data_IF_094423563328
#
_entry.id   IF_094423563328
#
_cell.length_a   1.000
_cell.length_b   1.000
_cell.length_c   1.000
_cell.angle_alpha   90.00
_cell.angle_beta   90.00
_cell.angle_gamma   90.00
#
_symmetry.space_group_name_H-M   'P 1'
#
loop_
_entity.id
_entity.type
_entity.pdbx_description
1 polymer ?
#
# COMPACT_ATOMS: atom_id res chain seq x y z
N UNK A 1 -15.05 -8.06 23.59
CA UNK A 1 -15.61 -6.81 22.90
C UNK A 1 -15.63 -6.57 21.69
N UNK A 2 -16.27 -6.19 21.04
CA UNK A 2 -15.64 -5.29 19.88
C UNK A 2 -15.69 -4.11 19.45
N UNK A 3 -14.25 -3.88 19.21
CA UNK A 3 -13.88 -2.33 19.27
C UNK A 3 -14.53 -1.94 18.45
N UNK A 4 -14.69 -0.29 19.75
CA UNK A 4 -15.44 0.64 19.32
C UNK A 4 -14.65 2.53 19.00
N UNK A 5 -13.97 2.54 19.64
CA UNK A 5 -13.34 3.26 19.73
C UNK A 5 -12.78 4.37 17.92
N UNK A 6 -12.92 5.58 18.29
CA UNK A 6 -12.80 6.61 17.14
C UNK A 6 -11.77 7.52 16.93
N UNK A 7 -10.87 7.97 15.81
CA UNK A 7 -10.09 9.15 15.71
C UNK A 7 -11.05 10.63 15.99
N UNK A 8 -11.76 10.98 16.97
CA UNK A 8 -13.02 12.09 17.25
C UNK A 8 -12.20 13.61 16.28
N UNK A 9 -11.06 13.42 16.42
CA UNK A 9 -10.25 14.73 16.40
C UNK A 9 -10.14 14.74 14.56
N UNK A 10 -10.05 13.80 14.06
CA UNK A 10 -9.67 13.10 12.28
C UNK A 10 -11.36 13.64 12.13
N UNK A 11 -12.16 13.17 12.59
CA UNK A 11 -13.57 12.63 11.86
C UNK A 11 -14.11 14.51 12.45
N UNK A 12 -14.26 14.95 13.26
CA UNK A 12 -14.55 16.08 13.38
C UNK A 12 -14.17 17.23 12.58
N UNK A 13 -12.60 17.09 12.46
CA UNK A 13 -12.65 17.85 11.57
C UNK A 13 -12.30 17.92 10.04
N UNK A 14 -12.12 16.66 9.71
CA UNK A 14 -12.31 15.98 8.40
C UNK A 14 -14.15 16.44 8.08
N UNK A 15 -15.10 16.47 9.29
CA UNK A 15 -16.12 16.81 8.95
C UNK A 15 -16.59 18.25 8.35
N UNK A 16 -15.31 19.25 8.74
CA UNK A 16 -15.67 20.93 9.10
C UNK A 16 -14.95 20.74 7.42
N UNK A 17 -13.58 20.09 6.80
CA UNK A 17 -13.22 20.89 5.58
C UNK A 17 -14.14 20.21 4.74
N UNK A 18 -13.99 18.88 4.43
CA UNK A 18 -14.15 17.93 2.88
C UNK A 18 -14.78 18.54 2.42
N UNK A 19 -15.80 18.99 2.38
CA UNK A 19 -16.96 19.74 1.54
C UNK A 19 -16.10 20.90 0.66
N UNK A 20 -15.61 21.62 1.18
CA UNK A 20 -14.91 22.77 0.89
C UNK A 20 -13.75 22.29 -0.28
N UNK A 21 -13.01 21.81 0.67
CA UNK A 21 -12.02 20.99 -0.20
C UNK A 21 -12.11 20.45 -1.47
N UNK A 22 -13.42 19.57 -1.66
CA UNK A 22 -13.77 18.84 -2.58
C UNK A 22 -14.42 20.47 -3.43
N UNK A 23 -14.90 21.23 -3.34
CA UNK A 23 -15.55 22.46 -3.87
C UNK A 23 -14.13 22.95 -4.46
N UNK A 24 -13.04 23.37 -3.71
CA UNK A 24 -12.00 24.37 -4.08
C UNK A 24 -11.57 24.19 -5.86
N UNK A 25 -11.85 25.30 -6.11
CA UNK A 25 -11.83 25.62 -8.12
C UNK A 25 -10.10 24.90 -8.56
N UNK A 26 -9.76 24.36 -9.22
CA UNK A 26 -8.82 24.11 -9.55
C UNK A 26 -7.82 25.24 -9.82
N UNK A 27 -6.73 25.76 -9.35
CA UNK A 27 -5.57 26.70 -9.36
C UNK A 27 -4.40 25.79 -10.45
N UNK A 28 -3.96 25.62 -11.66
CA UNK A 28 -2.81 25.15 -12.41
C UNK A 28 -1.37 25.54 -11.89
N UNK A 29 -1.57 26.67 -11.31
CA UNK A 29 -0.08 27.43 -11.21
C UNK A 29 0.31 27.03 -9.71
N UNK A 30 -0.69 26.65 -8.79
CA UNK A 30 -0.12 26.63 -7.45
C UNK A 30 -0.57 25.18 -7.24
N UNK A 31 -1.54 23.95 -7.59
CA UNK A 31 -1.84 22.93 -7.03
C UNK A 31 -2.32 21.76 -8.03
N UNK A 32 -0.95 20.91 -8.56
CA UNK A 32 -1.37 19.73 -9.39
C UNK A 32 -2.18 18.97 -8.60
N UNK A 33 -2.55 18.51 -7.27
CA UNK A 33 -2.93 17.55 -6.81
C UNK A 33 -4.25 18.04 -6.20
N UNK A 34 -4.72 19.07 -6.52
CA UNK A 34 -6.16 19.58 -6.10
C UNK A 34 -7.07 18.58 -6.59
N UNK A 35 -8.27 18.30 -5.44
CA UNK A 35 -9.10 17.45 -5.67
C UNK A 35 -9.91 18.09 -6.98
N UNK A 36 -10.23 18.98 -7.12
CA UNK A 36 -11.04 19.19 -8.19
C UNK A 36 -10.14 18.80 -9.78
N UNK A 37 -8.46 18.79 -9.72
CA UNK A 37 -8.06 18.81 -10.69
C UNK A 37 -7.95 17.05 -11.11
N UNK A 38 -7.79 16.41 -10.27
CA UNK A 38 -8.12 14.73 -9.82
C UNK A 38 -9.19 14.34 -10.56
N UNK A 39 -10.72 14.87 -9.92
CA UNK A 39 -11.84 14.50 -10.45
C UNK A 39 -12.11 14.57 -11.91
N UNK A 40 -11.46 16.00 -12.27
CA UNK A 40 -11.58 15.93 -13.90
C UNK A 40 -10.55 14.96 -14.48
N UNK A 41 -9.29 14.72 -14.08
CA UNK A 41 -7.98 13.61 -14.97
C UNK A 41 -8.94 12.30 -14.80
N UNK A 42 -9.53 12.07 -13.70
CA UNK A 42 -10.07 10.70 -13.33
C UNK A 42 -11.26 10.06 -14.12
N UNK A 43 -10.68 8.60 -15.15
CA UNK A 43 -11.51 7.92 -15.84
C UNK A 43 -12.89 6.89 -14.42
N UNK A 44 -13.73 6.81 -15.53
CA UNK A 44 -14.99 5.50 -14.73
C UNK A 44 -13.72 4.77 -14.78
N UNK A 45 -13.69 4.04 -12.76
CA UNK A 45 -12.99 2.89 -12.44
C UNK A 45 -11.02 3.46 -11.94
N UNK A 46 -11.38 4.84 -12.77
CA UNK A 46 -9.31 5.06 -12.35
C UNK A 46 -9.77 5.10 -10.75
N UNK A 47 -9.37 4.26 -9.62
CA UNK A 47 -8.62 4.45 -8.64
C UNK A 47 -7.55 5.25 -8.21
N UNK A 48 -6.55 5.25 -9.28
CA UNK A 48 -5.52 5.82 -8.70
C UNK A 48 -5.38 7.47 -8.45
N UNK A 49 -6.53 7.89 -8.90
CA UNK A 49 -7.18 9.18 -9.10
C UNK A 49 -8.17 9.76 -8.03
N UNK A 50 -8.67 8.76 -7.91
CA UNK A 50 -10.09 8.79 -7.14
C UNK A 50 -9.10 8.76 -5.44
N UNK A 51 -8.35 7.86 -5.11
CA UNK A 51 -7.39 7.58 -4.21
C UNK A 51 -6.81 8.78 -3.17
N UNK A 52 -6.51 9.38 -4.24
CA UNK A 52 -5.79 10.76 -3.84
C UNK A 52 -6.91 12.36 -3.82
N UNK A 53 -7.68 11.86 -3.71
CA UNK A 53 -8.83 13.23 -4.00
C UNK A 53 -8.95 14.31 -2.30
N UNK A 54 -8.34 13.21 -0.96
CA UNK A 54 -8.25 13.82 0.21
C UNK A 54 -6.48 14.15 0.60
N UNK A 55 -5.52 13.67 -0.49
CA UNK A 55 -4.41 14.20 -0.15
C UNK A 55 -3.76 15.34 0.63
N UNK A 56 -4.18 16.30 -0.02
CA UNK A 56 -4.34 17.68 0.77
C UNK A 56 -4.69 17.93 2.23
N UNK A 57 -5.92 17.08 2.60
CA UNK A 57 -6.09 16.84 3.74
C UNK A 57 -5.24 16.50 4.86
N UNK A 58 -4.50 16.26 4.41
CA UNK A 58 -3.50 15.59 5.68
C UNK A 58 -2.71 16.05 6.58
N UNK A 59 -3.11 17.27 6.47
CA UNK A 59 -2.69 18.40 7.83
C UNK A 59 -3.93 18.30 8.98
N UNK A 60 -4.65 17.70 8.79
CA UNK A 60 -5.77 17.74 9.94
C UNK A 60 -5.37 16.51 10.99
N UNK A 61 -5.92 16.63 12.36
CA UNK A 61 -5.48 16.37 13.63
C UNK A 61 -5.75 15.31 13.35
N UNK A 62 -4.77 13.92 13.75
CA UNK A 62 -5.05 12.86 14.45
C UNK A 62 -4.37 12.53 16.04
N UNK A 63 -4.61 10.77 16.34
CA UNK A 63 -3.83 10.69 17.21
C UNK A 63 -2.05 10.75 17.23
N UNK A 64 -1.87 10.15 18.47
CA UNK A 64 -0.44 10.54 18.91
C UNK A 64 0.09 8.94 18.37
N UNK A 65 1.36 8.96 18.38
CA UNK A 65 1.85 7.26 18.24
C UNK A 65 2.06 7.00 19.43
N UNK A 66 1.87 7.38 20.17
CA UNK A 66 1.45 6.21 22.20
C UNK A 66 0.18 5.68 22.19
N UNK A 67 -0.86 6.90 21.59
CA UNK A 67 -2.30 6.48 21.70
C UNK A 67 -2.50 5.28 20.62
N UNK A 68 -1.76 5.71 19.16
CA UNK A 68 -2.11 4.95 18.29
C UNK A 68 -2.06 3.00 18.23
N UNK A 69 -0.87 3.19 19.24
CA UNK A 69 -0.40 1.68 19.67
C UNK A 69 -0.92 1.18 20.95
N UNK A 70 -1.30 1.82 21.63
CA UNK A 70 -2.31 1.42 22.79
C UNK A 70 -3.82 1.06 22.13
N UNK A 71 -4.21 1.92 21.07
CA UNK A 71 -5.59 1.36 20.37
C UNK A 71 -5.45 0.46 19.31
N UNK A 72 -4.05 0.00 18.49
CA UNK A 72 -3.77 -1.34 18.01
C UNK A 72 -3.90 -2.05 18.73
N UNK A 73 -3.43 -2.02 19.90
CA UNK A 73 -3.18 -3.50 20.97
C UNK A 73 -4.21 -3.73 21.05
N UNK A 74 -5.49 -2.99 21.71
CA UNK A 74 -6.73 -3.48 22.05
C UNK A 74 -7.91 -3.93 20.86
N UNK A 75 -7.35 -3.02 19.85
CA UNK A 75 -8.20 -3.92 18.53
C UNK A 75 -7.59 -5.00 17.46
N UNK A 76 -6.65 -5.59 18.16
CA UNK A 76 -6.05 -6.39 17.49
C UNK A 76 -5.19 -6.71 15.85
N UNK A 77 -6.05 -5.63 15.66
CA UNK A 77 -5.88 -5.36 13.83
C UNK A 77 -6.56 -4.20 13.53
N UNK A 78 -5.37 -3.67 12.07
CA UNK A 78 -5.44 -2.49 11.59
C UNK A 78 -7.31 -2.62 11.03
N UNK A 79 -7.65 -3.87 10.61
CA UNK A 79 -8.89 -3.61 9.91
C UNK A 79 -10.12 -3.08 11.44
N UNK A 80 -9.69 -4.01 12.31
CA UNK A 80 -10.54 -4.10 13.66
C UNK A 80 -10.81 -2.45 13.95
N UNK A 81 -9.28 -1.64 13.73
CA UNK A 81 -8.94 -0.91 14.36
C UNK A 81 -10.02 0.77 13.41
N UNK A 82 -9.56 0.24 12.47
CA UNK A 82 -9.93 1.41 10.90
C UNK A 82 -11.64 1.31 11.33
N UNK A 83 -12.26 -0.11 11.17
CA UNK A 83 -13.51 -0.07 10.97
C UNK A 83 -14.38 0.78 11.32
N UNK A 84 -14.70 1.58 12.47
CA UNK A 84 -15.37 2.26 13.39
C UNK A 84 -15.26 3.84 12.92
N UNK A 85 -13.67 4.08 12.74
CA UNK A 85 -13.26 5.19 11.64
C UNK A 85 -13.76 5.76 10.02
N UNK A 86 -14.14 4.50 9.95
CA UNK A 86 -14.31 4.24 8.33
C UNK A 86 -15.72 4.55 8.44
N UNK A 87 -16.35 3.97 9.48
CA UNK A 87 -18.25 3.74 9.52
C UNK A 87 -18.39 5.20 9.86
N UNK A 88 -18.06 5.90 10.92
CA UNK A 88 -17.99 7.02 10.95
C UNK A 88 -18.07 8.23 9.91
N UNK A 89 -16.80 8.10 8.66
CA UNK A 89 -16.48 8.91 8.10
C UNK A 89 -17.62 8.35 6.48
N UNK A 90 -17.88 7.32 6.49
CA UNK A 90 -19.25 6.52 5.57
C UNK A 90 -20.89 7.50 6.23
N UNK A 91 -20.82 7.21 7.21
CA UNK A 91 -22.17 8.27 7.47
C UNK A 91 -21.87 9.77 6.79
N UNK A 92 -20.61 10.54 6.65
CA UNK A 92 -20.66 11.50 6.10
C UNK A 92 -20.97 11.88 4.47
N UNK A 93 -19.83 11.05 3.95
CA UNK A 93 -19.74 10.70 2.61
C UNK A 93 -21.09 9.93 1.74
N UNK A 94 -21.63 9.38 2.16
CA UNK A 94 -22.43 7.99 1.47
C UNK A 94 -23.62 8.23 2.13
N UNK A 95 -25.10 7.34 1.14
CA UNK A 95 -26.09 7.19 1.34
C UNK A 95 -26.16 6.74 2.83
N UNK A 96 -27.58 6.26 3.77
CA UNK A 96 -27.48 4.81 4.40
C UNK A 96 -27.45 3.75 4.27
N UNK A 97 -27.72 3.52 2.78
CA UNK A 97 -27.75 2.21 2.54
C UNK A 97 -26.37 2.31 1.87
N UNK A 98 -25.15 2.92 2.26
CA UNK A 98 -23.64 2.63 1.46
C UNK A 98 -23.96 2.49 -0.31
N UNK A 99 -24.79 2.85 -0.65
CA UNK A 99 -24.95 2.70 -2.40
C UNK A 99 -23.93 3.81 -3.22
N UNK A 100 -24.39 4.68 -3.32
CA UNK A 100 -23.92 6.22 -3.68
C UNK A 100 -23.38 7.11 -2.52
N UNK A 101 -22.36 7.89 -3.09
CA UNK A 101 -22.33 9.39 -2.18
C UNK A 101 -23.54 10.15 -1.98
N UNK A 102 -23.27 11.07 -0.94
CA UNK A 102 -24.72 11.74 -0.97
C UNK A 102 -24.62 13.02 -1.46
N UNK A 103 -26.19 13.55 -1.76
CA UNK A 103 -26.31 14.66 -2.49
C UNK A 103 -25.09 16.42 -2.38
N UNK A 104 -25.20 16.15 -1.06
CA UNK A 104 -23.74 17.26 -0.57
C UNK A 104 -22.90 16.95 -1.34
N UNK A 105 -21.73 15.78 -1.52
CA UNK A 105 -20.77 15.53 -2.09
C UNK A 105 -20.98 15.66 -3.08
N UNK A 106 -21.81 14.82 -4.19
CA UNK A 106 -21.54 14.90 -5.81
C UNK A 106 -21.97 16.71 -6.18
N UNK A 107 -22.18 17.18 -5.79
CA UNK A 107 -22.72 18.92 -5.86
C UNK A 107 -21.26 19.73 -5.57
N UNK A 108 -20.22 19.13 -4.61
CA UNK A 108 -19.10 19.61 -4.10
C UNK A 108 -17.93 18.92 -4.75
N UNK A 109 -17.87 17.91 -5.38
CA UNK A 109 -17.19 16.94 -6.52
C UNK A 109 -17.96 17.69 -7.96
N UNK A 110 -18.87 18.22 -8.19
CA UNK A 110 -19.54 18.75 -9.64
C UNK A 110 -20.62 17.40 -10.05
N UNK A 111 -21.57 17.84 -10.19
CA UNK A 111 -22.67 17.02 -11.28
C UNK A 111 -22.44 16.55 -11.87
N UNK A 112 -21.66 17.23 -13.01
CA UNK A 112 -21.08 16.78 -14.42
C UNK A 112 -20.08 15.59 -14.12
N UNK A 113 -19.26 15.97 -13.13
CA UNK A 113 -17.85 14.79 -13.04
C UNK A 113 -18.44 13.65 -12.01
N UNK A 114 -19.29 13.63 -11.41
CA UNK A 114 -20.08 12.78 -10.43
C UNK A 114 -20.53 11.82 -11.91
N UNK A 115 -21.82 12.16 -12.57
CA UNK A 115 -22.28 11.79 -13.94
C UNK A 115 -21.30 11.14 -14.57
N UNK A 116 -19.86 12.08 -15.18
CA UNK A 116 -18.49 10.91 -16.19
C UNK A 116 -18.33 9.93 -15.32
N UNK A 117 -18.41 9.68 -14.12
CA UNK A 117 -17.45 8.59 -13.29
C UNK A 117 -18.52 7.45 -13.08
N UNK A 118 -19.89 7.49 -13.12
CA UNK A 118 -20.60 6.80 -12.82
C UNK A 118 -21.47 6.17 -14.05
N UNK A 119 -21.00 6.89 -15.31
CA UNK A 119 -21.67 6.97 -16.90
C UNK A 119 -23.28 6.91 -16.74
N UNK A 120 -23.62 8.20 -15.72
CA UNK A 120 -24.75 8.50 -15.58
C UNK A 120 -25.14 9.40 -16.28
N UNK A 121 -26.54 10.27 -16.11
CA UNK A 121 -27.40 11.36 -16.81
C UNK A 121 -27.83 12.21 -15.45
N UNK A 122 -27.73 13.57 -15.33
CA UNK A 122 -28.83 14.17 -14.60
C UNK A 122 -29.89 14.56 -15.39
N UNK A 123 -30.89 13.85 -14.96
CA UNK A 123 -32.62 14.22 -15.65
C UNK A 123 -32.98 15.08 -14.82
N UNK A 124 -32.82 16.29 -14.11
CA UNK A 124 -32.90 17.27 -13.25
C UNK A 124 -33.47 18.31 -14.29
N UNK A 125 -34.36 19.15 -14.32
CA UNK A 125 -35.00 19.97 -15.17
C UNK A 125 -34.16 21.50 -13.76
N UNK A 126 -34.20 21.56 -13.01
CA UNK A 126 -33.51 22.27 -11.67
C UNK A 126 -32.23 22.25 -11.87
N UNK A 127 -31.63 23.34 -11.74
CA UNK A 127 -29.63 23.34 -11.31
C UNK A 127 -29.27 22.92 -10.27
N UNK A 128 -30.56 23.02 -8.96
CA UNK A 128 -30.08 22.35 -7.89
C UNK A 128 -30.77 21.00 -7.46
N UNK A 129 -31.07 20.44 -8.37
CA UNK A 129 -31.51 19.05 -7.93
C UNK A 129 -30.86 17.40 -8.30
N UNK A 130 -30.43 17.08 -7.83
CA UNK A 130 -29.74 15.81 -8.56
C UNK A 130 -30.71 14.86 -8.72
N UNK A 131 -30.60 14.54 -9.96
CA UNK A 131 -31.46 12.84 -10.27
C UNK A 131 -30.63 12.29 -11.38
N UNK A 132 -29.80 11.52 -10.96
CA UNK A 132 -29.07 10.45 -11.79
C UNK A 132 -29.67 9.69 -11.96
N UNK A 133 -29.59 9.45 -13.62
CA UNK A 133 -29.59 7.77 -14.06
C UNK A 133 -28.68 7.16 -14.88
N UNK A 134 -28.80 6.17 -15.08
CA UNK A 134 -28.26 5.10 -16.28
C UNK A 134 -27.88 6.30 -17.03
N UNK A 135 -27.30 6.13 -17.92
CA UNK A 135 -27.27 7.45 -19.41
C UNK A 135 -27.33 6.16 -20.80
N UNK A 136 -28.43 6.17 -20.57
CA UNK A 136 -29.46 4.81 -21.88
C UNK A 136 -29.83 5.76 -23.20
N UNK A 137 -29.09 4.96 -24.58
CA UNK A 137 -29.48 5.12 -25.39
C UNK A 137 -31.13 4.92 -25.58
N UNK A 138 -32.22 5.71 -25.92
CA UNK A 138 -33.53 5.36 -26.58
C UNK A 138 -33.63 4.14 -27.22
N UNK A 139 -33.07 3.74 -28.19
CA UNK A 139 -33.02 3.01 -29.08
C UNK A 139 -32.53 1.66 -29.16
N UNK A 140 -32.16 1.58 -27.91
CA UNK A 140 -31.42 -0.11 -27.63
C UNK A 140 -31.84 -1.09 -26.41
N UNK A 141 -32.28 -2.31 -27.07
CA UNK A 141 -33.00 -3.10 -26.65
C UNK A 141 -33.10 -3.47 -24.83
N UNK A 142 -34.21 -3.50 -24.68
CA UNK A 142 -34.26 -3.85 -23.60
C UNK A 142 -33.56 -4.48 -22.30
N UNK A 143 -32.94 -5.91 -22.92
CA UNK A 143 -31.53 -6.82 -22.59
C UNK A 143 -30.63 -5.58 -22.79
N UNK A 144 -30.41 -4.97 -23.11
CA UNK A 144 -28.93 -3.76 -23.13
C UNK A 144 -29.39 -2.75 -21.61
N UNK A 145 -30.54 -2.00 -22.19
CA UNK A 145 -31.33 -1.21 -20.89
C UNK A 145 -30.55 -2.20 -19.57
N UNK A 146 -31.36 -3.30 -19.65
CA UNK A 146 -31.37 -3.52 -17.66
C UNK A 146 -29.79 -3.74 -17.80
N UNK A 147 -28.81 -4.15 -18.79
CA UNK A 147 -27.15 -4.22 -18.10
C UNK A 147 -27.12 -2.67 -17.90
N UNK A 148 -27.40 -1.67 -19.28
CA UNK A 148 -26.65 -0.66 -18.18
C UNK A 148 -27.16 -0.26 -17.22
N UNK A 149 -28.21 -0.03 -16.80
CA UNK A 149 -29.05 0.18 -15.22
C UNK A 149 -28.22 -0.50 -14.26
N UNK A 150 -27.91 -2.16 -14.39
CA UNK A 150 -26.76 -2.60 -13.28
C UNK A 150 -25.57 -1.93 -13.22
N UNK A 151 -24.90 -1.55 -14.86
CA UNK A 151 -23.77 -1.25 -14.64
C UNK A 151 -23.09 0.19 -13.63
N UNK A 152 -24.65 0.83 -14.24
CA UNK A 152 -24.68 2.38 -13.80
C UNK A 152 -24.79 2.17 -12.26
N UNK A 153 -25.57 1.54 -11.43
CA UNK A 153 -25.60 1.25 -9.89
C UNK A 153 -24.00 0.15 -9.32
N UNK A 154 -23.20 -0.55 -10.40
CA UNK A 154 -22.25 -1.13 -9.84
C UNK A 154 -21.04 0.22 -9.82
N UNK A 155 -21.41 1.32 -10.84
CA UNK A 155 -20.48 1.98 -10.78
C UNK A 155 -20.52 3.36 -9.87
N UNK A 156 -21.51 3.24 -9.64
CA UNK A 156 -21.95 4.54 -8.08
C UNK A 156 -21.29 3.70 -6.81
N UNK A 157 -21.91 2.60 -6.65
CA UNK A 157 -21.10 1.61 -5.58
C UNK A 157 -19.84 1.93 -5.55
N UNK A 158 -18.78 1.42 -6.79
CA UNK A 158 -17.50 1.52 -6.78
C UNK A 158 -16.81 2.65 -6.77
N UNK A 159 -17.46 3.54 -7.51
CA UNK A 159 -17.35 5.37 -7.15
C UNK A 159 -16.99 6.00 -5.65
N UNK A 160 -18.20 5.36 -4.65
CA UNK A 160 -18.66 5.18 -2.90
C UNK A 160 -17.21 4.59 -2.23
N UNK A 161 -17.21 3.82 -2.84
CA UNK A 161 -16.43 2.55 -1.91
C UNK A 161 -14.62 2.83 -2.48
N UNK A 162 -14.79 3.54 -3.57
CA UNK A 162 -13.09 3.85 -3.89
C UNK A 162 -12.93 5.68 -2.81
N UNK A 163 -13.26 6.38 -2.76
CA UNK A 163 -13.89 7.89 -2.09
C UNK A 163 -13.55 7.51 -0.93
N UNK A 164 -14.73 6.31 -0.23
CA UNK A 164 -14.32 5.76 1.09
C UNK A 164 -13.15 5.39 1.36
N UNK A 165 -12.45 4.46 0.50
CA UNK A 165 -11.07 4.16 0.77
C UNK A 165 -9.55 4.79 0.90
N UNK A 166 -10.82 5.78 -0.03
CA UNK A 166 -9.08 7.61 -0.35
C UNK A 166 -9.46 7.92 1.32
N UNK A 167 -9.94 7.43 2.24
CA UNK A 167 -9.51 7.93 3.44
C UNK A 167 -8.36 6.79 4.30
N UNK A 168 -8.30 5.90 4.04
CA UNK A 168 -6.83 5.39 4.11
C UNK A 168 -5.60 6.02 4.18
N UNK A 169 -5.63 6.62 2.87
CA UNK A 169 -4.34 7.05 2.26
C UNK A 169 -4.42 8.59 2.92
N UNK A 170 -5.62 9.37 3.60
CA UNK A 170 -5.80 10.74 3.98
C UNK A 170 -5.48 10.43 5.59
N UNK A 171 -5.97 9.48 6.61
CA UNK A 171 -6.08 8.92 7.82
C UNK A 171 -4.47 8.67 8.20
N UNK A 172 -3.22 7.91 7.17
CA UNK A 172 -2.12 7.29 6.74
C UNK A 172 -1.25 8.65 7.25
N UNK A 173 -1.76 9.63 5.76
CA UNK A 173 -0.83 11.29 5.83
C UNK A 173 -1.32 11.88 7.58
N UNK A 174 -2.13 11.94 7.81
CA UNK A 174 -2.19 12.77 8.68
C UNK A 174 -1.61 12.42 10.48
N UNK A 175 -1.56 10.99 10.41
CA UNK A 175 -0.73 10.61 11.13
C UNK A 175 0.33 10.62 10.85
N UNK A 176 1.24 10.77 9.74
CA UNK A 176 2.40 11.14 9.64
C UNK A 176 2.84 12.32 9.81
N UNK A 177 2.19 12.94 9.26
CA UNK A 177 2.08 14.81 9.24
C UNK A 177 2.27 15.26 11.25
N UNK A 178 0.72 14.77 11.71
CA UNK A 178 1.18 14.86 13.50
C UNK A 178 1.90 14.07 13.81
N UNK A 179 2.70 13.49 13.82
CA UNK A 179 3.79 12.54 14.43
C UNK A 179 4.96 12.39 13.81
N UNK A 180 5.32 12.94 12.89
CA UNK A 180 6.88 13.61 12.47
C UNK A 180 7.35 14.87 13.20
N UNK A 181 8.78 14.19 13.77
CA UNK A 181 9.21 15.43 14.73
C UNK A 181 9.73 16.71 13.77
N UNK A 182 9.74 18.09 14.80
CA UNK A 182 9.84 19.15 13.94
C UNK A 182 11.30 19.34 13.19
N UNK A 183 12.19 18.49 13.90
CA UNK A 183 13.63 18.07 13.49
C UNK A 183 13.63 17.40 11.73
N UNK A 184 12.81 16.67 11.30
CA UNK A 184 12.71 16.45 10.18
C UNK A 184 12.40 17.44 9.31
N UNK A 185 11.08 17.94 9.61
CA UNK A 185 10.80 19.45 9.17
C UNK A 185 12.49 20.11 8.72
N UNK A 186 13.40 20.48 9.92
CA UNK A 186 14.75 20.86 9.22
C UNK A 186 15.43 20.80 8.80
N UNK A 187 15.23 19.12 9.01
CA UNK A 187 16.05 18.20 7.74
C UNK A 187 15.81 18.70 6.78
N UNK A 188 14.45 18.40 6.43
CA UNK A 188 14.27 18.84 5.20
C UNK A 188 14.33 19.92 4.03
N UNK A 189 14.38 21.22 5.13
CA UNK A 189 15.06 21.84 4.66
C UNK A 189 16.24 22.31 4.83
N UNK A 190 17.11 21.82 5.59
CA UNK A 190 18.46 21.92 5.21
C UNK A 190 18.86 21.31 3.75
N UNK A 191 18.33 20.27 3.32
CA UNK A 191 18.54 19.51 2.23
C UNK A 191 18.04 20.25 1.21
N UNK A 192 16.98 21.24 1.26
CA UNK A 192 16.99 22.37 -0.12
C UNK A 192 17.77 22.76 -0.15
N UNK A 193 18.59 23.61 1.07
CA UNK A 193 19.56 24.31 1.44
C UNK A 193 20.87 24.01 0.57
N UNK A 194 20.80 22.86 0.72
CA UNK A 194 22.13 21.84 0.14
C UNK A 194 21.99 21.80 -1.51
N UNK A 195 20.89 21.87 -2.30
CA UNK A 195 20.63 21.71 -3.55
C UNK A 195 20.56 23.08 -3.90
N UNK A 196 19.97 24.26 -3.43
CA UNK A 196 20.61 25.38 -3.65
C UNK A 196 22.14 25.46 -3.86
N UNK A 197 22.70 25.66 -2.37
CA UNK A 197 24.31 25.40 -2.74
C UNK A 197 25.11 25.03 -3.93
N UNK A 198 24.69 23.70 -4.00
CA UNK A 198 25.39 22.97 -4.82
C UNK A 198 25.02 23.84 -6.23
N UNK A 199 23.63 24.36 -6.95
CA UNK A 199 23.88 24.95 -8.10
C UNK A 199 23.68 26.40 -7.72
N UNK A 200 24.48 26.92 -6.81
CA UNK A 200 25.57 28.47 -6.94
C UNK A 200 26.82 27.80 -7.25
N UNK A 201 27.07 26.49 -6.89
CA UNK A 201 28.84 26.47 -6.51
C UNK A 201 29.25 25.93 -7.95
N UNK A 202 28.38 25.32 -8.49
CA UNK A 202 28.32 25.00 -10.54
C UNK A 202 28.20 26.32 -11.29
N UNK A 203 27.62 27.86 -10.77
CA UNK A 203 27.74 28.45 -11.13
C UNK A 203 28.84 29.35 -11.30
N UNK A 204 29.21 29.75 -10.07
CA UNK A 204 30.31 30.11 -9.47
C UNK A 204 31.93 29.40 -9.23
N UNK A 205 32.17 28.18 -9.48
CA UNK A 205 33.25 27.08 -9.41
C UNK A 205 33.20 26.81 -10.72
N UNK A 206 33.74 27.08 -12.00
CA UNK A 206 34.24 26.70 -13.58
C UNK A 206 35.05 25.35 -13.31
N UNK A 207 35.44 24.93 -12.14
CA UNK A 207 35.98 23.57 -12.07
C UNK A 207 35.03 22.31 -11.69
N UNK A 208 33.64 22.80 -11.62
CA UNK A 208 32.20 22.09 -11.29
C UNK A 208 32.32 22.30 -12.79
N UNK A 209 31.89 21.03 -12.85
CA UNK A 209 31.38 20.69 -14.62
C UNK A 209 29.70 20.51 -13.93
N UNK A 210 28.47 21.22 -15.02
CA UNK A 210 26.88 21.58 -14.64
C UNK A 210 26.90 19.80 -14.52
N UNK A 211 26.13 19.51 -13.23
CA UNK A 211 25.14 17.82 -13.38
C UNK A 211 26.21 17.22 -12.51
N UNK A 212 27.99 17.17 -12.19
CA UNK A 212 28.76 16.82 -12.15
C UNK A 212 28.86 17.56 -9.99
N UNK A 213 28.94 16.54 -9.34
CA UNK A 213 29.59 17.27 -8.14
C UNK A 213 30.82 16.07 -7.99
N UNK A 214 32.41 16.38 -7.79
CA UNK A 214 33.38 15.96 -7.53
C UNK A 214 33.38 15.13 -6.24
N UNK A 215 33.51 13.73 -6.17
CA UNK A 215 33.98 12.94 -4.56
C UNK A 215 34.74 13.45 -3.48
N UNK A 216 34.66 13.61 -2.39
CA UNK A 216 35.20 13.31 -1.08
C UNK A 216 35.43 14.82 -0.64
N UNK A 217 34.25 15.84 -0.96
CA UNK A 217 34.16 17.06 -0.50
C UNK A 217 33.63 17.08 1.00
N UNK A 218 32.45 16.00 1.15
CA UNK A 218 31.84 15.18 2.17
C UNK A 218 33.22 14.90 3.32
N UNK A 219 32.48 15.72 4.68
CA UNK A 219 33.43 15.56 5.97
C UNK A 219 32.12 15.04 7.06
N UNK A 220 31.87 13.72 6.77
CA UNK A 220 30.90 13.66 7.64
C UNK A 220 31.50 14.05 9.73
N UNK A 221 32.54 14.29 9.90
CA UNK A 221 33.63 14.01 10.81
C UNK A 221 33.41 15.64 11.48
N UNK A 222 32.52 16.37 10.56
CA UNK A 222 32.44 18.00 11.55
C UNK A 222 31.65 17.96 12.37
N UNK A 223 30.68 16.79 11.95
CA UNK A 223 29.51 17.38 12.92
C UNK A 223 29.24 15.92 14.00
N UNK A 224 29.47 15.82 15.23
CA UNK A 224 29.52 15.17 16.57
C UNK A 224 29.03 13.92 16.39
N UNK A 225 28.96 12.69 16.64
CA UNK A 225 28.37 11.76 16.65
C UNK A 225 27.56 11.69 17.73
N UNK A 226 27.93 12.81 19.12
CA UNK A 226 27.08 12.67 19.93
C UNK A 226 26.39 14.28 20.24
N UNK A 227 26.03 14.83 19.21
CA UNK A 227 24.89 15.82 18.99
C UNK A 227 23.63 15.25 19.28
N UNK A 228 23.06 15.92 20.07
CA UNK A 228 21.54 15.64 20.24
C UNK A 228 20.44 16.46 19.41
N UNK A 229 19.14 15.80 19.53
CA UNK A 229 18.07 16.60 18.82
C UNK A 229 18.01 18.03 19.10
N UNK A 230 18.15 18.75 20.10
CA UNK A 230 18.30 19.98 19.79
C UNK A 230 19.03 20.85 19.24
N UNK A 231 20.07 20.37 19.54
CA UNK A 231 21.74 20.56 19.13
C UNK A 231 21.40 20.85 17.79
N UNK A 232 21.07 19.49 17.19
CA UNK A 232 21.14 19.63 15.71
C UNK A 232 20.04 20.76 14.93
N UNK A 233 18.98 21.02 15.65
CA UNK A 233 18.27 21.79 15.22
C UNK A 233 18.63 23.03 15.45
N UNK A 234 19.10 23.55 16.52
CA UNK A 234 20.08 24.46 16.46
C UNK A 234 21.01 24.93 15.89
N UNK A 235 22.07 24.00 15.43
CA UNK A 235 22.80 23.83 14.44
C UNK A 235 22.16 24.04 13.02
N UNK A 236 21.33 23.60 12.88
CA UNK A 236 20.86 23.44 11.47
C UNK A 236 19.97 25.33 10.51
N UNK A 237 19.42 25.27 12.05
CA UNK A 237 19.02 26.61 11.97
C UNK A 237 20.21 28.01 11.64
N UNK A 238 21.29 27.82 12.53
CA UNK A 238 22.42 28.31 11.88
C UNK A 238 22.93 28.40 10.78
N UNK A 239 23.23 27.32 10.46
CA UNK A 239 23.66 27.28 8.44
C UNK A 239 22.54 27.75 8.04
N UNK A 240 21.33 27.44 7.76
CA UNK A 240 20.40 28.13 7.37
C UNK A 240 20.35 29.04 6.82
N UNK A 241 20.51 30.67 8.16
CA UNK A 241 20.96 31.79 8.09
C UNK A 241 21.53 31.71 7.52
N UNK A 242 23.02 31.26 7.85
CA UNK A 242 24.12 31.47 6.76
C UNK A 242 24.53 31.42 5.22
N UNK A 243 23.63 30.39 4.78
CA UNK A 243 23.38 29.60 3.54
C UNK A 243 22.30 30.92 2.71
N UNK A 244 21.52 31.11 3.56
CA UNK A 244 20.37 32.00 3.05
C UNK A 244 21.82 33.67 2.29
N UNK A 245 21.88 34.08 3.34
CA UNK A 245 22.71 34.98 3.20
C UNK A 245 24.03 34.96 2.38
N UNK A 246 24.56 34.07 2.16
CA UNK A 246 25.78 33.77 1.22
C UNK A 246 24.93 33.50 -0.10
N UNK A 247 23.89 32.73 -0.17
CA UNK A 247 22.77 32.35 -1.50
C UNK A 247 22.63 33.89 -2.48
N UNK A 248 22.36 34.72 -1.75
CA UNK A 248 21.85 35.99 -1.86
C UNK A 248 23.36 36.94 -2.18
N UNK A 249 24.09 37.15 -2.09
CA UNK A 249 25.64 37.53 -2.78
C UNK A 249 25.45 37.43 -4.47
N UNK A 250 26.31 38.62 -5.12
CA UNK A 250 26.43 38.49 -6.27
C UNK A 250 27.80 37.90 -6.80
N UNK A 251 28.71 37.48 -5.92
CA UNK A 251 30.09 37.03 -5.85
C UNK A 251 30.60 36.30 -4.35
N UNK A 252 29.75 35.54 -3.83
CA UNK A 252 30.10 34.43 -2.82
C UNK A 252 31.83 34.33 -2.85
N UNK A 253 32.16 33.73 -1.93
CA UNK A 253 33.75 33.33 -1.87
C UNK A 253 33.66 31.99 -1.92
N UNK A 254 34.09 31.12 -3.03
CA UNK A 254 34.23 29.84 -3.30
C UNK A 254 34.52 28.97 -2.87
N UNK A 255 35.33 29.49 -1.12
CA UNK A 255 35.34 28.99 0.02
C UNK A 255 34.89 28.35 0.94
N UNK A 256 34.04 29.75 1.40
CA UNK A 256 32.89 29.43 1.99
C UNK A 256 31.88 28.96 1.74
N UNK A 257 31.52 29.01 0.15
CA UNK A 257 30.44 28.42 -0.29
C UNK A 257 30.61 26.84 0.08
N UNK A 258 32.35 26.22 -0.12
CA UNK A 258 32.02 24.44 -0.48
C UNK A 258 32.46 24.44 1.14
N UNK A 259 33.01 25.38 2.03
CA UNK A 259 32.56 24.85 3.82
C UNK A 259 31.17 24.35 3.48
N UNK A 260 30.53 26.12 3.81
CA UNK A 260 29.11 25.62 4.13
C UNK A 260 28.32 24.52 3.63
N UNK A 261 28.79 24.10 2.14
CA UNK A 261 28.01 23.02 1.56
C UNK A 261 28.00 21.65 2.66
N UNK A 262 29.86 21.88 2.95
CA UNK A 262 30.26 20.38 3.64
C UNK A 262 29.83 20.59 5.05
N UNK A 263 29.60 21.11 5.39
CA UNK A 263 28.76 21.48 6.92
C UNK A 263 27.22 20.91 6.79
N UNK A 264 26.88 21.35 5.88
CA UNK A 264 25.20 21.20 5.57
C UNK A 264 25.15 19.57 5.46
N UNK A 265 25.87 19.32 4.42
CA UNK A 265 26.03 17.92 4.57
C UNK A 265 26.28 17.21 5.66
N UNK A 266 27.07 17.47 6.41
CA UNK A 266 27.42 16.52 7.61
C UNK A 266 26.35 16.55 8.20
N UNK A 267 25.99 17.85 8.70
CA UNK A 267 24.50 17.95 9.44
C UNK A 267 23.39 17.23 9.42
N UNK A 268 23.12 17.21 7.49
CA UNK A 268 21.79 16.83 7.23
C UNK A 268 21.84 15.15 7.11
N UNK A 269 23.16 14.40 7.08
CA UNK A 269 23.51 13.06 7.38
C UNK A 269 23.24 12.76 8.69
N UNK A 270 23.97 13.26 9.46
CA UNK A 270 23.88 13.03 11.18
C UNK A 270 22.56 13.04 11.23
N UNK A 271 21.41 14.45 10.91
CA UNK A 271 20.05 14.46 11.38
C UNK A 271 19.11 13.03 10.78
N UNK A 272 19.90 12.61 9.61
CA UNK A 272 18.89 11.12 8.91
C UNK A 272 19.50 9.80 10.12
N UNK A 273 20.19 9.97 10.81
CA UNK A 273 20.84 8.68 11.76
C UNK A 273 20.07 8.73 12.80
N UNK A 274 20.32 10.26 13.44
CA UNK A 274 19.32 10.50 15.23
C UNK A 274 18.06 10.42 14.59
N UNK A 275 17.43 10.75 13.53
CA UNK A 275 15.87 10.64 13.31
C UNK A 275 15.67 9.26 12.72
N UNK A 276 16.26 8.70 12.55
CA UNK A 276 16.07 6.87 12.11
C UNK A 276 15.16 5.95 12.71
N UNK A 277 15.41 6.02 13.85
CA UNK A 277 14.53 5.31 14.39
C UNK A 277 13.03 5.50 15.03
N UNK A 278 13.01 7.07 15.34
CA UNK A 278 11.60 7.46 14.94
C UNK A 278 11.03 7.37 13.60
N UNK A 279 11.51 7.79 12.49
CA UNK A 279 11.18 7.31 11.04
C UNK A 279 10.99 6.38 10.69
N UNK A 280 11.12 5.52 11.24
CA UNK A 280 11.30 3.90 10.88
C UNK A 280 9.56 3.56 11.56
N UNK A 281 9.90 3.74 13.25
CA UNK A 281 8.53 3.67 13.62
C UNK A 281 7.42 4.21 13.08
N UNK A 282 7.34 5.64 12.93
CA UNK A 282 6.48 6.19 12.02
C UNK A 282 6.00 5.17 10.81
N UNK A 283 6.60 5.18 9.85
CA UNK A 283 6.90 4.40 8.85
C UNK A 283 5.98 3.14 9.18
N UNK A 284 6.43 2.34 10.00
CA UNK A 284 5.56 1.25 9.92
C UNK A 284 4.50 1.09 10.50
N UNK A 285 3.92 1.97 11.15
CA UNK A 285 2.59 2.64 11.41
C UNK A 285 1.35 3.13 9.49
N UNK A 286 2.35 3.95 9.34
CA UNK A 286 1.16 4.79 7.94
C UNK A 286 1.51 3.36 6.97
N UNK A 287 2.25 2.39 7.18
CA UNK A 287 2.38 1.53 6.15
C UNK A 287 1.25 0.42 6.50
N UNK A 288 0.80 0.46 7.58
CA UNK A 288 -0.47 -0.72 8.07
C UNK A 288 -1.70 -0.19 7.14
N UNK A 289 -1.85 1.13 7.26
CA UNK A 289 -3.18 1.41 6.86
C UNK A 289 -2.75 1.98 5.41
N UNK A 290 -2.07 2.17 4.57
CA UNK A 290 -1.50 2.04 2.98
C UNK A 290 -1.46 0.71 2.85
N UNK A 291 -1.00 -0.48 3.46
CA UNK A 291 -1.57 -1.96 3.05
C UNK A 291 -2.78 -2.22 2.89
N UNK A 292 -3.42 -2.15 4.12
CA UNK A 292 -4.94 -2.33 4.27
C UNK A 292 -5.54 -1.84 3.24
N UNK A 293 -4.96 -0.56 2.45
CA UNK A 293 -5.39 0.09 1.51
C UNK A 293 -5.29 -0.65 -0.19
N UNK A 294 -4.23 -1.33 0.27
CA UNK A 294 -3.85 -2.02 -1.31
C UNK A 294 -3.77 -3.29 -1.30
N UNK A 295 -4.78 -4.43 0.02
CA UNK A 295 -5.42 -5.55 0.06
C UNK A 295 -6.79 -5.14 -0.33
N UNK A 296 -7.06 -4.37 0.26
CA UNK A 296 -8.93 -4.12 -0.48
C UNK A 296 -9.10 -3.49 -1.69
N UNK A 297 -8.36 -3.24 -2.84
CA UNK A 297 -8.06 -2.80 -4.19
C UNK A 297 -7.44 -4.40 -4.73
N UNK A 298 -6.57 -5.25 -4.88
CA UNK A 298 -6.10 -6.43 -5.15
C UNK A 298 -6.60 -7.32 -5.28
N UNK A 299 -7.47 -7.80 -4.09
CA UNK A 299 -8.55 -8.54 -3.87
C UNK A 299 -10.14 -8.43 -3.79
N UNK A 300 -10.68 -7.76 -4.81
CA UNK A 300 -11.99 -7.05 -4.83
C UNK A 300 -12.47 -6.74 -3.68
N UNK A 301 -11.70 -6.88 -2.23
CA UNK A 301 -12.19 -6.94 -1.05
C UNK A 301 -13.17 -5.38 -0.91
N UNK A 302 -13.93 -5.30 -0.03
CA UNK A 302 -14.76 -3.91 0.07
C UNK A 302 -14.26 -3.57 1.15
N UNK A 303 -14.37 -2.03 1.27
CA UNK A 303 -13.87 -0.80 2.33
C UNK A 303 -14.74 -0.91 3.12
N UNK A 304 -16.23 -1.98 2.77
CA UNK A 304 -17.24 -1.97 3.91
C UNK A 304 -17.19 -3.09 4.94
N UNK A 305 -16.80 -4.10 4.39
CA UNK A 305 -16.40 -5.35 4.89
C UNK A 305 -15.19 -5.58 5.52
N UNK A 306 -14.78 -4.81 6.41
CA UNK A 306 -13.39 -4.82 7.08
C UNK A 306 -14.15 -5.51 8.34
N UNK A 307 -13.11 -6.61 8.70
CA UNK A 307 -13.13 -7.67 9.63
C UNK A 307 -12.03 -8.13 10.06
N UNK A 308 -11.82 -8.49 11.10
CA UNK A 308 -10.63 -9.02 11.95
C UNK A 308 -10.28 -9.97 10.52
N UNK A 309 -8.92 -10.10 10.37
CA UNK A 309 -7.90 -11.01 9.17
C UNK A 309 -8.31 -12.72 10.10
N UNK A 310 -9.32 -13.37 9.35
CA UNK A 310 -9.78 -14.40 10.18
C UNK A 310 -8.55 -15.06 10.19
N UNK A 311 -8.35 -15.58 11.66
CA UNK A 311 -7.40 -16.69 12.02
C UNK A 311 -7.81 -17.81 11.58
N UNK A 312 -6.90 -18.09 10.95
CA UNK A 312 -7.08 -19.79 10.29
C UNK A 312 -7.29 -20.67 11.34
N UNK A 313 -8.43 -21.51 11.01
CA UNK A 313 -8.55 -22.43 11.65
C UNK A 313 -7.39 -23.65 11.91
N UNK A 314 -7.35 -24.63 12.52
CA UNK A 314 -6.48 -25.61 12.57
C UNK A 314 -6.38 -26.24 11.25
N UNK A 315 -7.57 -26.54 10.84
CA UNK A 315 -7.69 -27.44 9.57
C UNK A 315 -7.29 -26.01 8.16
N UNK A 316 -7.54 -25.11 8.31
CA UNK A 316 -7.64 -23.99 7.23
C UNK A 316 -5.78 -23.74 7.01
N UNK A 317 -5.05 -23.83 8.60
CA UNK A 317 -4.03 -24.02 8.41
C UNK A 317 -3.19 -25.23 8.06
N UNK A 318 -3.94 -26.03 8.66
CA UNK A 318 -2.92 -27.71 8.11
C UNK A 318 -2.98 -27.34 6.42
N UNK A 319 -4.20 -27.03 6.12
CA UNK A 319 -4.46 -26.93 4.39
C UNK A 319 -3.79 -26.39 3.79
N UNK A 320 -3.19 -24.90 4.39
CA UNK A 320 -2.04 -24.31 4.20
C UNK A 320 -1.20 -24.55 3.90
N UNK A 321 -0.30 -25.38 5.07
CA UNK A 321 1.00 -25.99 5.18
C UNK A 321 1.13 -27.07 4.04
N UNK A 322 0.29 -27.86 4.21
CA UNK A 322 0.37 -29.08 2.85
C UNK A 322 0.25 -28.81 1.66
N UNK A 323 -0.33 -27.70 1.40
CA UNK A 323 0.18 -26.85 0.00
C UNK A 323 1.39 -26.31 0.07
N UNK A 324 1.64 -25.64 0.76
CA UNK A 324 3.35 -24.84 0.47
C UNK A 324 4.31 -26.34 1.04
N UNK A 325 4.41 -27.34 1.43
CA UNK A 325 4.94 -28.41 1.66
C UNK A 325 5.15 -28.74 0.39
N UNK A 326 4.38 -29.16 -0.08
CA UNK A 326 4.29 -29.70 -1.43
C UNK A 326 4.43 -29.32 -3.13
N UNK A 327 4.43 -27.87 -2.66
CA UNK A 327 5.04 -26.98 -3.64
C UNK A 327 6.72 -27.20 -3.04
N UNK A 328 7.19 -26.84 -1.70
CA UNK A 328 8.64 -26.91 -1.56
C UNK A 328 9.10 -28.11 -1.97
N UNK A 329 8.17 -29.16 -1.65
CA UNK A 329 8.75 -30.74 -1.97
C UNK A 329 9.02 -30.59 -3.90
N UNK A 330 8.06 -29.90 -4.64
CA UNK A 330 8.11 -30.47 -6.24
C UNK A 330 9.00 -28.88 -6.18
N UNK A 331 9.46 -28.18 -5.77
CA UNK A 331 10.64 -27.20 -6.26
C UNK A 331 12.24 -27.35 -5.87
N UNK A 332 12.30 -28.48 -4.86
CA UNK A 332 13.62 -28.42 -4.35
C UNK A 332 14.04 -29.47 -5.48
N UNK A 333 13.51 -30.42 -6.43
CA UNK A 333 13.59 -31.26 -7.61
C UNK A 333 14.31 -30.03 -8.94
N UNK A 334 13.62 -28.56 -8.78
CA UNK A 334 14.38 -27.87 -9.96
C UNK A 334 15.23 -26.78 -9.17
N UNK A 335 15.47 -26.52 -8.14
CA UNK A 335 16.31 -25.25 -7.49
C UNK A 335 17.83 -26.71 -8.01
N UNK A 336 18.66 -24.96 -8.59
CA UNK A 336 20.34 -25.26 -8.70
C UNK A 336 20.78 -26.25 -7.15
N UNK A 337 21.91 -26.98 -7.33
CA UNK A 337 22.50 -27.32 -5.63
C UNK A 337 22.60 -26.58 -5.27
N UNK A 338 24.05 -25.04 -5.71
CA UNK A 338 24.44 -24.10 -5.39
C UNK A 338 23.87 -23.12 -5.26
N UNK A 339 22.45 -23.11 -5.46
CA UNK A 339 21.10 -22.02 -5.44
C UNK A 339 21.48 -21.27 -4.30
N UNK A 340 21.57 -19.98 -3.95
CA UNK A 340 21.13 -19.29 -2.74
C UNK A 340 19.63 -19.24 -2.07
N UNK A 341 18.98 -19.90 -2.54
CA UNK A 341 17.69 -20.37 -2.09
C UNK A 341 17.39 -21.47 -2.19
N UNK A 342 18.35 -22.74 -2.20
CA UNK A 342 18.25 -23.98 -1.79
C UNK A 342 18.11 -24.25 -0.35
N UNK A 343 18.55 -23.77 0.76
CA UNK A 343 18.88 -23.26 2.20
C UNK A 343 17.68 -22.68 2.77
N UNK A 344 17.04 -21.47 2.34
CA UNK A 344 15.96 -21.16 2.77
C UNK A 344 14.74 -21.99 2.86
N UNK A 345 14.36 -22.29 1.73
CA UNK A 345 13.23 -23.53 0.99
C UNK A 345 13.38 -24.60 2.00
N UNK A 346 14.86 -25.15 2.31
CA UNK A 346 14.61 -26.88 3.12
C UNK A 346 14.19 -25.91 4.39
N UNK A 347 14.62 -24.64 5.05
CA UNK A 347 14.43 -24.40 6.19
C UNK A 347 12.86 -23.99 6.48
N UNK A 348 12.63 -23.24 5.52
CA UNK A 348 11.02 -23.11 5.76
C UNK A 348 10.36 -24.57 5.27
N UNK A 349 10.58 -25.66 4.54
CA UNK A 349 10.37 -26.73 4.32
C UNK A 349 9.78 -27.63 6.04
N UNK A 350 11.24 -27.45 6.56
CA UNK A 350 11.23 -28.05 7.90
C UNK A 350 10.23 -27.39 8.87
N UNK A 351 10.42 -26.49 8.66
CA UNK A 351 9.66 -25.23 9.88
C UNK A 351 8.25 -25.61 10.03
N UNK A 352 7.87 -25.99 8.59
CA UNK A 352 6.08 -26.32 8.05
C UNK A 352 5.81 -27.29 8.74
N UNK A 353 6.89 -28.93 8.26
CA UNK A 353 7.18 -29.91 8.72
C UNK A 353 6.68 -30.35 10.37
N UNK A 354 7.31 -29.01 11.02
CA UNK A 354 7.50 -29.39 12.66
C UNK A 354 6.29 -28.58 12.72
N UNK A 355 5.60 -27.80 12.16
CA UNK A 355 4.48 -26.75 12.92
C UNK A 355 3.33 -27.72 12.25
N UNK A 356 2.88 -28.63 11.20
CA UNK A 356 2.23 -29.72 10.77
C UNK A 356 2.51 -30.67 11.75
N UNK A 357 3.28 -30.73 12.51
CA UNK A 357 3.63 -32.21 13.51
C UNK A 357 2.78 -31.21 14.66
N UNK A 358 2.58 -30.75 15.52
CA UNK A 358 2.08 -29.93 16.47
C UNK A 358 1.01 -30.19 15.97
N UNK A 359 0.56 -29.27 14.67
CA UNK A 359 -1.13 -29.41 14.61
C UNK A 359 -1.66 -30.71 14.56
N UNK A 360 -0.88 -31.81 13.65
CA UNK A 360 -1.65 -33.33 13.96
C UNK A 360 -1.61 -33.59 15.61
N UNK A 361 -1.07 -33.12 16.57
CA UNK A 361 -0.87 -33.33 18.06
C UNK A 361 -2.33 -32.38 18.60
N UNK A 362 -2.64 -30.91 18.17
CA UNK A 362 -3.11 -30.83 18.63
C UNK A 362 -4.76 -31.15 17.97
N UNK A 363 -4.86 -31.77 17.06
CA UNK A 363 -6.47 -31.92 16.04
C UNK A 363 -6.56 -33.29 17.30
N UNK A 364 -5.55 -34.01 17.41
CA UNK A 364 -5.61 -35.10 18.51
C UNK A 364 -6.11 -35.36 20.34
N UNK A 365 -5.78 -34.08 20.65
CA UNK A 365 -5.61 -33.66 22.19
C UNK A 365 -7.19 -32.49 22.18
N UNK A 366 -7.45 -31.75 21.19
CA UNK A 366 -8.79 -31.00 21.02
C UNK A 366 -9.45 -31.40 20.38
N UNK A 367 -10.16 -32.93 19.74
CA UNK A 367 -10.90 -33.17 18.62
C UNK A 367 -12.31 -32.88 18.90
N UNK A 368 -12.72 -33.09 20.48
CA UNK A 368 -14.07 -32.10 20.64
C UNK A 368 -14.38 -30.89 20.33
N UNK A 369 -13.56 -29.85 21.02
CA UNK A 369 -13.70 -28.12 20.45
C UNK A 369 -13.50 -28.08 18.88
N UNK A 370 -12.56 -28.53 18.36
CA UNK A 370 -12.56 -28.60 16.42
C UNK A 370 -14.24 -29.54 16.63
N UNK A 371 -14.62 -30.55 16.93
CA UNK A 371 -16.26 -30.60 16.11
C UNK A 371 -16.66 -29.93 16.01
N UNK A 372 -16.89 -29.30 17.51
CA UNK A 372 -17.97 -28.36 17.82
C UNK A 372 -17.82 -27.01 17.57
N UNK A 373 -16.09 -26.93 16.61
CA UNK A 373 -16.10 -25.20 16.71
C UNK A 373 -15.90 -24.28 17.70
N UNK A 374 -15.19 -24.97 18.90
CA UNK A 374 -14.70 -24.26 19.99
C UNK A 374 -13.45 -23.41 20.10
N UNK A 375 -13.00 -22.60 20.98
CA UNK A 375 -12.12 -21.97 21.12
C UNK A 375 -10.71 -22.78 21.69
N UNK A 376 -9.86 -23.46 20.69
CA UNK A 376 -8.91 -24.10 21.55
C UNK A 376 -7.91 -23.01 22.15
N UNK A 377 -7.55 -23.28 23.43
CA UNK A 377 -6.56 -22.78 24.29
C UNK A 377 -4.99 -22.93 23.72
N UNK A 378 -4.01 -22.33 23.39
CA UNK A 378 -3.09 -22.03 22.82
C UNK A 378 -2.79 -22.06 21.78
N UNK A 379 -3.49 -22.16 20.66
CA UNK A 379 -3.71 -22.60 19.17
C UNK A 379 -3.08 -21.17 18.22
N UNK A 380 -3.53 -20.15 18.96
CA UNK A 380 -2.65 -18.59 18.63
C UNK A 380 -1.11 -18.59 18.91
N UNK A 381 -0.84 -18.80 20.35
CA UNK A 381 0.19 -18.44 21.11
C UNK A 381 1.02 -19.33 20.57
N UNK A 382 0.91 -20.63 20.22
CA UNK A 382 1.82 -21.35 19.77
C UNK A 382 1.91 -22.26 18.65
N UNK A 383 1.01 -22.64 17.72
CA UNK A 383 1.33 -23.10 16.05
C UNK A 383 1.26 -22.12 15.57
N UNK A 384 0.46 -21.14 15.65
CA UNK A 384 0.05 -19.42 14.68
C UNK A 384 1.21 -19.15 14.28
N UNK A 385 2.02 -18.84 15.94
CA UNK A 385 3.25 -18.13 16.09
C UNK A 385 4.16 -18.39 15.47
N UNK A 386 4.50 -19.87 15.61
CA UNK A 386 5.43 -20.33 15.03
C UNK A 386 5.68 -20.63 13.67
N UNK A 387 4.28 -20.80 13.10
CA UNK A 387 4.13 -20.57 11.67
C UNK A 387 4.45 -19.14 11.08
N UNK A 388 3.96 -18.40 11.63
CA UNK A 388 4.09 -16.99 11.36
C UNK A 388 5.68 -16.17 11.42
N UNK A 389 5.95 -17.22 12.35
CA UNK A 389 7.51 -17.06 12.61
C UNK A 389 8.33 -17.58 11.54
N UNK A 390 8.27 -18.35 11.24
CA UNK A 390 8.55 -19.47 10.32
C UNK A 390 8.67 -18.77 8.32
N UNK A 391 7.28 -18.22 8.76
CA UNK A 391 7.40 -17.50 7.44
C UNK A 391 8.36 -16.26 7.36
N UNK A 392 8.07 -15.49 8.34
CA UNK A 392 9.09 -14.01 8.77
C UNK A 392 10.75 -14.49 8.22
N UNK A 393 10.71 -15.70 8.85
CA UNK A 393 12.13 -15.69 8.80
C UNK A 393 12.65 -16.47 7.24
N UNK A 394 11.64 -17.34 7.03
CA UNK A 394 12.07 -17.41 5.35
C UNK A 394 11.75 -16.48 4.64
N UNK A 395 10.64 -14.79 4.56
CA UNK A 395 11.68 -13.96 3.69
C UNK A 395 12.45 -13.02 4.17
N UNK A 396 12.74 -12.96 5.39
CA UNK A 396 14.05 -12.18 5.49
C UNK A 396 15.33 -13.12 4.88
N UNK A 397 15.10 -14.25 4.83
CA UNK A 397 16.53 -14.88 4.21
C UNK A 397 16.62 -14.95 2.55
N UNK A 398 15.21 -14.88 2.17
CA UNK A 398 15.24 -14.75 0.84
C UNK A 398 15.63 -12.82 0.21
N UNK A 399 15.43 -12.11 1.18
CA UNK A 399 15.48 -10.46 0.79
C UNK A 399 16.98 -10.24 1.37
N UNK A 400 17.54 -10.60 0.26
CA UNK A 400 19.08 -10.49 0.77
C UNK A 400 19.73 -9.85 -0.14
N UNK A 401 20.59 -9.50 -0.65
CA UNK A 401 21.65 -8.72 -1.95
C UNK A 401 22.10 -10.01 -2.08
N UNK A 402 22.98 -11.09 -2.15
CA UNK A 402 23.27 -12.33 -2.15
C UNK A 402 22.12 -13.39 -3.14
N UNK A 403 20.92 -13.24 -2.54
CA UNK A 403 19.71 -13.81 -3.52
C UNK A 403 19.30 -12.69 -4.77
N UNK A 404 19.10 -11.22 -4.48
CA UNK A 404 18.58 -10.78 -5.08
C UNK A 404 19.70 -10.57 -6.78
N UNK A 405 20.92 -11.01 -6.43
CA UNK A 405 22.12 -10.48 -7.37
C UNK A 405 22.28 -12.29 -8.19
N UNK A 406 22.19 -13.46 -7.99
CA UNK A 406 22.25 -14.54 -8.18
C UNK A 406 21.49 -15.44 -8.29
N UNK A 407 19.95 -15.20 -8.33
CA UNK A 407 18.89 -15.98 -8.45
C UNK A 407 18.45 -16.36 -9.96
N UNK A 408 18.37 -17.15 -9.91
CA UNK A 408 18.06 -17.52 -11.78
C UNK A 408 16.39 -17.44 -12.23
N UNK A 409 16.14 -16.85 -13.42
CA UNK A 409 15.26 -16.31 -13.81
C UNK A 409 13.58 -17.69 -13.44
N UNK A 410 14.04 -18.67 -13.48
CA UNK A 410 13.51 -19.68 -13.49
C UNK A 410 12.68 -19.96 -11.93
N UNK A 411 13.96 -20.09 -10.70
CA UNK A 411 14.24 -19.91 -9.46
C UNK A 411 12.98 -18.87 -8.76
N UNK A 412 13.24 -17.60 -9.47
CA UNK A 412 12.42 -16.46 -9.00
C UNK A 412 11.50 -16.69 -9.44
N UNK A 413 10.64 -17.44 -10.49
CA UNK A 413 9.16 -17.63 -10.82
C UNK A 413 9.19 -18.79 -9.65
N UNK A 414 9.90 -19.40 -9.06
CA UNK A 414 9.46 -20.38 -7.85
C UNK A 414 9.11 -19.87 -6.45
N UNK A 415 10.13 -19.12 -6.06
CA UNK A 415 10.07 -17.72 -5.31
C UNK A 415 8.86 -16.71 -5.37
N UNK A 416 8.38 -16.71 -6.13
CA UNK A 416 7.34 -15.73 -6.61
C UNK A 416 6.10 -16.72 -5.79
N UNK A 417 5.76 -17.23 -6.31
CA UNK A 417 5.00 -18.72 -6.24
C UNK A 417 4.35 -19.08 -4.77
N UNK A 418 5.92 -19.40 -3.84
CA UNK A 418 6.09 -19.67 -2.93
C UNK A 418 5.42 -17.98 -1.55
N UNK A 419 5.89 -17.12 -2.43
CA UNK A 419 5.25 -15.82 -1.69
C UNK A 419 3.63 -15.74 -1.96
N UNK A 420 3.26 -15.86 -2.86
CA UNK A 420 2.11 -15.49 -3.60
C UNK A 420 1.09 -16.34 -2.37
N UNK A 421 1.37 -17.66 -2.05
CA UNK A 421 0.83 -18.27 -1.26
C UNK A 421 0.57 -18.26 -0.10
N UNK A 422 1.87 -18.16 0.28
CA UNK A 422 2.19 -17.03 1.69
C UNK A 422 1.49 -15.51 2.19
N UNK A 423 1.46 -14.79 0.74
CA UNK A 423 0.45 -13.81 0.85
C UNK A 423 -1.13 -13.65 0.47
N UNK A 424 -1.37 -14.93 0.41
CA UNK A 424 -2.62 -15.54 0.00
C UNK A 424 -3.05 -15.14 -1.76
N UNK A 425 -2.13 -14.61 -2.16
CA UNK A 425 -2.04 -14.07 -3.35
C UNK A 425 -1.90 -12.87 -4.23
N UNK A 426 -1.12 -12.00 -2.75
CA UNK A 426 -1.21 -10.88 -2.83
C UNK A 426 0.23 -9.71 -3.04
N UNK A 427 1.11 -10.36 -3.23
CA UNK A 427 2.54 -9.65 -4.68
C UNK A 427 2.05 -9.92 -5.61
N UNK A 428 1.41 -11.50 -6.58
CA UNK A 428 1.79 -11.62 -7.97
C UNK A 428 0.51 -12.28 -8.77
N UNK A 429 -0.43 -11.03 -8.56
CA UNK A 429 -1.71 -11.59 -8.67
C UNK A 429 -1.69 -11.66 -10.61
N UNK A 430 -1.07 -10.73 -10.80
CA UNK A 430 -1.25 -10.72 -12.64
C UNK A 430 -0.32 -12.14 -13.18
N UNK A 431 1.17 -12.62 -12.32
CA UNK A 431 1.08 -13.61 -12.64
C UNK A 431 0.59 -15.42 -12.08
N UNK A 432 -0.56 -14.78 -10.94
CA UNK A 432 -1.34 -16.16 -10.98
C UNK A 432 -2.60 -16.49 -11.88
N UNK A 433 -2.79 -15.02 -12.49
CA UNK A 433 -3.70 -14.73 -13.58
C UNK A 433 -3.12 -15.71 -15.02
N UNK A 434 -1.75 -15.44 -15.59
CA UNK A 434 -1.20 -15.80 -16.60
C UNK A 434 -0.73 -17.38 -16.04
N UNK A 435 -0.37 -17.70 -15.02
CA UNK A 435 -0.75 -19.15 -14.52
C UNK A 435 -1.67 -19.68 -14.46
N UNK A 436 -2.70 -19.58 -14.34
CA UNK A 436 -4.39 -19.94 -14.26
C UNK A 436 -4.70 -20.08 -15.91
N UNK A 437 -3.95 -19.05 -16.61
CA UNK A 437 -4.30 -19.22 -18.20
C UNK A 437 -3.26 -19.90 -18.79
N UNK A 438 -2.30 -19.98 -17.97
CA UNK A 438 -1.05 -21.34 -18.70
C UNK A 438 -1.93 -22.60 -18.67
N UNK A 439 -2.02 -22.80 -17.28
CA UNK A 439 -2.86 -24.22 -17.13
C UNK A 439 -4.09 -24.52 -17.95
N UNK A 440 -5.41 -22.94 -18.37
CA UNK A 440 -5.95 -23.44 -19.32
C UNK A 440 -5.68 -23.48 -20.34
N UNK A 441 -4.43 -23.29 -20.84
CA UNK A 441 -3.86 -23.59 -22.41
C UNK A 441 -3.28 -25.34 -22.21
N UNK A 442 -2.64 -25.42 -20.95
CA UNK A 442 -2.16 -26.66 -20.76
C UNK A 442 -2.70 -27.91 -21.10
N UNK A 443 -3.69 -27.42 -20.77
CA UNK A 443 -4.96 -28.61 -20.46
C UNK A 443 -5.67 -28.60 -21.56
N UNK A 444 -5.90 -27.76 -22.36
CA UNK A 444 -6.89 -27.56 -23.43
C UNK A 444 -5.41 -28.01 -24.79
N UNK A 445 -4.38 -28.14 -24.50
CA UNK A 445 -3.46 -28.77 -25.29
C UNK A 445 -3.46 -30.23 -25.07
N UNK A 446 -3.24 -30.95 -23.60
CA UNK A 446 -3.68 -32.16 -23.09
C UNK A 446 -4.35 -32.74 -24.14
N UNK A 447 -6.00 -32.40 -23.93
CA UNK A 447 -7.76 -32.80 -24.23
C UNK A 447 -7.08 -32.44 -25.87
N UNK A 448 -6.58 -31.69 -26.38
CA UNK A 448 -5.98 -31.83 -27.78
C UNK A 448 -5.42 -33.39 -28.32
N UNK A 449 -4.45 -33.09 -27.74
CA UNK A 449 -3.69 -34.55 -27.60
C UNK A 449 -4.08 -35.39 -27.93
N UNK A 450 -5.17 -35.89 -26.57
CA UNK A 450 -5.85 -37.16 -26.41
C UNK A 450 -6.92 -37.15 -27.60
N UNK A 451 -7.70 -35.93 -28.12
CA UNK A 451 -8.47 -36.41 -28.98
C UNK A 451 -7.86 -36.74 -30.48
N UNK A 452 -6.52 -36.04 -30.71
CA UNK A 452 -5.78 -36.81 -31.58
C UNK A 452 -5.35 -37.69 -32.08
N UNK A 453 -4.94 -38.75 -30.80
CA UNK A 453 -4.60 -40.03 -30.25
C UNK A 453 -5.45 -40.90 -30.62
N UNK A 454 -6.93 -40.30 -30.01
CA UNK A 454 -8.33 -41.20 -30.48
C UNK A 454 -8.48 -41.19 -32.13
N UNK A 455 -8.14 -40.26 -32.50
CA UNK A 455 -8.84 -39.99 -34.03
C UNK A 455 -7.25 -40.92 -34.68
N UNK A 456 -5.91 -40.70 -34.37
CA UNK A 456 -4.96 -41.55 -35.19
C UNK A 456 -5.08 -43.09 -35.73
N UNK A 457 -5.97 -43.43 -33.90
CA UNK A 457 -6.53 -44.76 -33.51
C UNK A 457 -7.15 -45.28 -34.39
N UNK A 458 -8.47 -44.32 -35.28
CA UNK A 458 -9.78 -44.80 -35.50
C UNK A 458 -9.18 -44.86 -37.26
N UNK A 459 -7.92 -44.65 -37.56
CA UNK A 459 -7.57 -44.61 -39.52
C UNK A 459 -7.05 -45.76 -39.49
N UNK A 460 -7.96 -46.94 -39.37
CA UNK A 460 -7.51 -48.00 -40.51
C UNK A 460 -6.24 -47.97 -41.62
N UNK A 461 -5.10 -48.60 -41.27
CA UNK A 461 -4.32 -48.89 -42.09
C UNK A 461 -4.58 -49.17 -43.94
N UNK A 462 -4.66 -48.47 -44.90
CA UNK A 462 -5.70 -48.79 -46.15
C UNK A 462 -4.99 -50.23 -46.66
N UNK A 463 -5.95 -51.17 -46.66
CA UNK A 463 -5.64 -52.26 -47.05
C UNK A 463 -5.32 -52.29 -48.41
N UNK A 464 -3.75 -53.13 -48.92
CA UNK A 464 -3.38 -53.49 -49.77
C UNK A 464 -3.77 -54.33 -50.37
#
# INVERSE_FOLDING_TARGET
MAYTKTDELFIEEFQKQYIAHLSKPYDPLNDENAAQHLLIQASPGDFGKISRIFDQLAGIPSVSREEFHARMAEAGSIEVYMRPIIDKVAELLLTPDKSKLKDEVIQAIGVGNYCRLVQGKNISEQEDRIKIVANIDPDVSEVETIKAKKRFVQAERNLAASCLQSILACYSAAIYQNNVLSQEKTRGQLGELIKALKNKIQIVDESVGKGFFPNGWQHPEWVSDKITLSEFDEEAIKLMRQGQSILEEDSPDKAALWKLLTHCDALYNRGKELLHESNTELTRITDLLQNLGFRIAKNGGSIFDLKEVKIPTPLELKEKINVLTEMLTLSETKIAVLSPLSQPLAALKQDLIDVKSHLDLFEKDFAHEINNNLVIPGFDEDVLRRYNESIVNFLRAVDTEAVKNNIQPYEMFILKRIVNVLSGGFFFSDERRLENQSIGIKNELLQMRETFSDEAASVEPPLL
#
